data_IF_237163913741
#
_entry.id   IF_237163913741
#
_cell.length_a   1.000
_cell.length_b   1.000
_cell.length_c   1.000
_cell.angle_alpha   90.00
_cell.angle_beta   90.00
_cell.angle_gamma   90.00
#
_symmetry.space_group_name_H-M   'P 1'
#
loop_
_entity.id
_entity.type
_entity.pdbx_description
1 polymer ?
#
# COMPACT_ATOMS: atom_id res chain seq x y z
N UNK A 1 11.91 -9.35 -6.30
CA UNK A 1 12.38 -8.53 -4.70
C UNK A 1 10.71 -8.49 -4.04
N UNK A 2 11.11 -8.38 -2.70
CA UNK A 2 9.77 -8.64 -1.88
C UNK A 2 9.58 -7.45 -1.18
N UNK A 3 8.70 -6.54 -1.63
CA UNK A 3 8.94 -4.91 -0.54
C UNK A 3 7.91 -5.26 0.46
N UNK A 4 8.25 -5.15 1.77
CA UNK A 4 7.03 -5.27 3.36
C UNK A 4 7.37 -3.92 3.87
N UNK A 5 5.62 -3.24 3.94
CA UNK A 5 5.40 -2.57 4.59
C UNK A 5 4.80 -2.55 5.87
N UNK A 6 4.94 -2.31 7.14
CA UNK A 6 3.86 -2.79 7.86
C UNK A 6 3.82 -1.08 8.83
N UNK A 7 2.38 -1.04 8.91
CA UNK A 7 1.61 0.24 9.65
C UNK A 7 0.97 0.06 10.48
N UNK A 8 0.49 0.90 10.72
CA UNK A 8 -0.92 0.92 11.99
C UNK A 8 -2.13 1.39 11.29
N UNK A 9 -3.52 1.17 11.60
CA UNK A 9 -4.67 1.69 11.23
C UNK A 9 -4.38 3.01 10.90
N UNK A 10 -3.74 3.97 11.68
CA UNK A 10 -4.23 5.28 11.91
C UNK A 10 -3.03 6.03 10.86
N UNK A 11 -2.02 5.22 10.47
CA UNK A 11 -1.02 5.73 9.31
C UNK A 11 -1.58 5.37 8.21
N UNK A 12 -2.31 3.89 7.98
CA UNK A 12 -3.11 3.62 6.71
C UNK A 12 -3.64 4.63 6.14
N UNK A 13 -5.18 5.29 7.25
CA UNK A 13 -5.83 5.73 7.23
C UNK A 13 -5.44 7.22 6.58
N UNK A 14 -4.10 7.64 7.22
CA UNK A 14 -3.64 9.17 7.20
C UNK A 14 -3.15 8.93 5.33
N UNK A 15 -2.55 7.65 5.29
CA UNK A 15 -2.02 7.59 4.05
C UNK A 15 -3.31 7.32 2.81
N UNK A 16 -4.03 7.08 3.09
CA UNK A 16 -5.29 7.00 2.14
C UNK A 16 -6.28 8.29 1.90
N UNK A 17 -6.10 9.14 2.89
CA UNK A 17 -6.25 10.52 3.14
C UNK A 17 -7.25 10.91 1.76
N UNK A 18 -8.52 10.19 1.66
CA UNK A 18 -9.63 10.29 0.38
C UNK A 18 -10.62 11.17 0.63
N UNK A 19 -11.16 12.04 -0.08
CA UNK A 19 -11.79 13.38 0.20
C UNK A 19 -13.46 12.14 0.48
N UNK A 20 -13.14 10.71 -0.10
CA UNK A 20 -14.69 9.87 -0.18
C UNK A 20 -14.02 8.52 0.76
N UNK A 21 -15.12 8.65 1.62
CA UNK A 21 -14.88 7.36 2.31
C UNK A 21 -14.57 5.56 1.67
N UNK A 22 -13.58 5.53 1.80
CA UNK A 22 -12.85 4.22 1.83
C UNK A 22 -13.24 3.06 2.64
N UNK A 23 -13.64 1.62 2.00
CA UNK A 23 -13.72 0.84 3.42
C UNK A 23 -12.58 0.35 3.81
N UNK A 24 -11.97 0.17 5.33
CA UNK A 24 -10.32 -0.38 5.77
C UNK A 24 -10.06 -1.32 4.95
N UNK A 25 -11.17 -2.04 4.21
CA UNK A 25 -10.73 -3.42 4.13
C UNK A 25 -10.10 -3.06 2.79
N UNK A 26 -10.22 -2.41 1.92
CA UNK A 26 -9.54 -1.43 0.76
C UNK A 26 -8.29 -1.24 0.95
N UNK A 27 -7.84 -0.79 1.81
CA UNK A 27 -6.61 0.18 2.38
C UNK A 27 -5.26 -0.87 1.82
N UNK A 28 -5.24 -2.14 2.26
CA UNK A 28 -4.29 -2.64 1.77
C UNK A 28 -3.99 -3.01 0.41
N UNK A 29 -4.73 -2.71 -0.40
CA UNK A 29 -5.03 -3.07 -1.73
C UNK A 29 -4.43 -1.59 -3.10
N UNK A 30 -5.08 -0.60 -2.36
CA UNK A 30 -4.74 0.59 -2.75
C UNK A 30 -3.01 0.69 -2.12
N UNK A 31 -2.94 1.05 -0.64
CA UNK A 31 -1.83 1.25 -0.95
C UNK A 31 -0.25 0.43 -1.87
N UNK A 32 -0.86 -1.08 -1.90
CA UNK A 32 0.01 -2.02 -2.83
C UNK A 32 0.15 -1.62 -3.94
N UNK A 33 -0.62 -1.11 -4.52
CA UNK A 33 -0.93 -0.78 -6.14
C UNK A 33 0.10 0.46 -6.41
N UNK A 34 -0.51 1.64 -5.05
CA UNK A 34 0.62 2.89 -5.26
C UNK A 34 2.02 2.43 -5.51
N UNK A 35 2.44 1.67 -4.44
CA UNK A 35 3.87 1.18 -3.97
C UNK A 35 4.43 0.42 -5.51
N UNK A 36 3.57 -0.33 -6.03
CA UNK A 36 3.96 -0.98 -6.98
C UNK A 36 4.31 0.23 -8.35
N UNK A 37 3.67 1.05 -8.11
CA UNK A 37 3.77 2.13 -9.46
C UNK A 37 4.62 3.36 -8.94
N UNK A 38 5.14 3.13 -7.39
CA UNK A 38 6.68 4.37 -7.48
C UNK A 38 7.25 3.53 -7.51
N UNK A 39 7.09 2.00 -7.32
CA UNK A 39 8.59 1.28 -7.60
C UNK A 39 8.94 1.08 -9.17
N UNK A 40 7.85 0.86 -9.96
CA UNK A 40 8.14 1.05 -11.66
C UNK A 40 8.92 2.72 -11.90
N UNK A 41 8.47 2.95 -11.40
CA UNK A 41 8.58 4.64 -11.48
C UNK A 41 10.07 5.19 -10.94
N UNK A 42 10.29 4.51 -10.37
CA UNK A 42 12.01 4.70 -9.98
C UNK A 42 12.90 3.77 -10.65
N UNK A 43 12.25 3.28 -11.56
CA UNK A 43 13.26 2.14 -12.58
C UNK A 43 13.28 0.60 -12.24
N UNK A 44 12.50 0.21 -11.36
CA UNK A 44 12.34 -1.42 -11.06
C UNK A 44 11.27 -1.67 -12.18
N UNK A 45 12.07 -3.10 -13.09
CA UNK A 45 11.72 -3.48 -14.13
C UNK A 45 10.35 -4.72 -13.28
N UNK A 46 9.56 -5.47 -13.73
CA UNK A 46 8.68 -6.23 -13.54
C UNK A 46 8.17 -6.63 -12.18
N UNK A 47 8.39 -5.54 -11.54
CA UNK A 47 7.66 -5.78 -10.16
C UNK A 47 6.09 -6.29 -10.48
N UNK A 48 5.43 -7.26 -9.68
CA UNK A 48 4.18 -7.70 -9.56
C UNK A 48 3.32 -7.00 -8.14
N UNK A 49 1.96 -7.25 -8.15
CA UNK A 49 1.08 -7.22 -7.12
C UNK A 49 1.39 -7.99 -5.89
N UNK A 50 1.87 -9.15 -6.45
CA UNK A 50 2.15 -10.08 -4.84
C UNK A 50 3.66 -10.25 -4.62
N UNK A 51 4.54 -9.43 -5.15
CA UNK A 51 5.89 -8.65 -4.58
C UNK A 51 5.95 -7.50 -3.92
N UNK A 52 4.47 -6.70 -3.12
CA UNK A 52 4.03 -5.66 -2.08
C UNK A 52 3.57 -6.81 -1.59
N UNK A 53 3.38 -6.49 -0.08
CA UNK A 53 3.05 -7.37 0.86
C UNK A 53 2.66 -6.03 1.71
N UNK A 54 1.60 -5.46 2.49
CA UNK A 54 1.07 -4.33 3.23
C UNK A 54 0.65 -5.07 4.13
N UNK A 55 1.14 -4.98 5.69
CA UNK A 55 0.65 -5.39 6.26
C UNK A 55 -0.16 -4.59 7.60
N UNK A 56 -1.10 -4.05 7.83
CA UNK A 56 -2.25 -3.00 8.66
C UNK A 56 -2.42 -3.92 9.98
N UNK A 57 -1.85 -3.37 10.79
CA UNK A 57 -1.94 -3.97 12.68
C UNK A 57 -3.56 -2.82 12.90
N UNK A 58 -3.69 -3.17 13.94
CA UNK A 58 -4.62 -2.35 15.08
C UNK A 58 -3.54 -1.30 15.70
N UNK A 59 -3.66 -0.73 15.96
CA UNK A 59 -2.74 0.12 17.53
C UNK A 59 -2.67 -0.45 18.47
#
# INVERSE_FOLDING_TARGET
>A
MKAKIDMTKTEALEYVNSDYPVPESEYSELIRGDIKTILKRSGFQGIKLEDVTVKITDD
#
